data_IF_687620282937
#
_entry.id   IF_687620282937
#
_cell.length_a   1.000
_cell.length_b   1.000
_cell.length_c   1.000
_cell.angle_alpha   90.00
_cell.angle_beta   90.00
_cell.angle_gamma   90.00
#
_symmetry.space_group_name_H-M   'P 1'
#
loop_
_entity.id
_entity.type
_entity.pdbx_description
1 polymer ?
#
# COMPACT_ATOMS: atom_id res chain seq x y z
N UNK A 1 46.80 24.55 11.03
CA UNK A 1 46.32 23.60 11.35
C UNK A 1 44.91 23.04 10.48
N UNK A 2 44.74 22.28 9.53
CA UNK A 2 43.59 22.17 8.66
C UNK A 2 42.43 21.45 9.56
N UNK A 3 41.10 21.81 9.47
CA UNK A 3 40.06 21.48 10.02
C UNK A 3 39.66 20.62 9.04
N UNK A 4 39.15 19.66 9.12
CA UNK A 4 38.59 18.61 7.95
C UNK A 4 37.04 18.28 8.61
N UNK A 5 36.46 18.53 7.21
CA UNK A 5 35.46 18.90 7.16
C UNK A 5 34.65 17.59 6.83
N UNK A 6 34.35 16.82 8.26
CA UNK A 6 33.63 15.84 8.00
C UNK A 6 32.25 15.53 7.38
N UNK A 7 32.24 15.51 5.86
CA UNK A 7 31.12 15.09 4.88
C UNK A 7 30.83 13.97 5.62
N UNK A 8 29.63 13.81 5.94
CA UNK A 8 28.85 12.55 6.67
C UNK A 8 28.68 12.76 5.02
N UNK A 9 28.49 11.39 4.57
CA UNK A 9 28.13 10.97 3.40
C UNK A 9 27.01 10.10 3.75
N UNK A 10 25.24 11.26 3.05
CA UNK A 10 24.29 10.70 3.61
C UNK A 10 23.81 9.52 2.26
N UNK A 11 24.25 8.25 2.57
CA UNK A 11 24.18 7.42 2.03
C UNK A 11 22.97 7.35 1.51
N UNK A 12 22.23 8.11 0.24
CA UNK A 12 21.27 7.93 -0.48
C UNK A 12 21.15 6.48 -0.60
N UNK A 13 19.91 5.68 -0.07
CA UNK A 13 20.07 4.34 -0.25
C UNK A 13 18.77 3.90 -1.93
N UNK A 14 19.93 3.42 -2.93
CA UNK A 14 19.14 2.55 -3.82
C UNK A 14 18.71 1.55 -3.99
N UNK A 15 17.19 1.42 -4.21
CA UNK A 15 16.67 0.08 -3.96
C UNK A 15 16.66 -0.51 -5.54
N UNK A 16 17.42 -2.14 -5.38
CA UNK A 16 17.15 -2.68 -6.75
C UNK A 16 16.94 -3.76 -6.86
N UNK A 17 16.44 -4.41 -5.79
CA UNK A 17 15.73 -5.43 -5.38
C UNK A 17 14.55 -5.67 -5.99
N UNK A 18 13.93 -5.26 -6.88
CA UNK A 18 12.19 -4.81 -7.37
C UNK A 18 11.60 -6.66 -7.25
N UNK A 19 12.70 -7.49 -7.44
CA UNK A 19 12.25 -8.65 -8.07
C UNK A 19 11.46 -9.57 -6.34
N UNK A 20 12.50 -9.75 -5.46
CA UNK A 20 12.21 -9.87 -4.43
C UNK A 20 10.62 -9.23 -3.74
N UNK A 21 10.86 -7.83 -3.22
CA UNK A 21 9.66 -7.25 -3.30
C UNK A 21 9.51 -5.91 -3.30
N UNK A 22 8.58 -5.34 -3.75
CA UNK A 22 8.64 -3.71 -4.56
C UNK A 22 7.91 -2.73 -3.47
N UNK A 23 8.47 -1.99 -3.05
CA UNK A 23 8.30 -0.72 -2.33
C UNK A 23 6.81 -0.46 -2.42
N UNK A 24 5.56 -0.29 -1.28
CA UNK A 24 4.62 0.12 -1.85
C UNK A 24 3.82 1.13 -2.03
N UNK A 25 3.17 1.54 -3.20
CA UNK A 25 2.82 2.70 -3.84
C UNK A 25 1.84 3.07 -2.53
N UNK A 26 2.07 4.65 -2.56
CA UNK A 26 1.34 5.26 -1.45
C UNK A 26 -0.05 5.67 -2.08
N UNK A 27 -0.61 5.18 -2.43
CA UNK A 27 -2.04 4.95 -3.01
C UNK A 27 -2.63 3.45 -2.44
N UNK A 28 -1.99 2.42 -2.38
CA UNK A 28 -2.09 1.32 -2.06
C UNK A 28 -2.08 1.09 -0.21
N UNK A 29 -0.69 2.17 -0.07
CA UNK A 29 -0.98 2.48 1.94
C UNK A 29 -2.27 3.07 2.02
N UNK A 30 -2.91 4.08 1.15
CA UNK A 30 -4.02 4.91 1.43
C UNK A 30 -5.59 4.14 1.58
N UNK A 31 -5.13 3.21 0.49
CA UNK A 31 -6.77 2.53 0.50
C UNK A 31 -6.93 1.35 1.71
N UNK A 32 -5.32 0.63 2.05
CA UNK A 32 -5.66 -0.71 2.85
C UNK A 32 -5.83 0.90 4.11
N UNK A 33 -5.38 1.76 4.27
CA UNK A 33 -5.81 2.68 6.13
C UNK A 33 -7.10 2.75 6.22
N UNK A 34 -7.78 3.07 4.78
CA UNK A 34 -9.11 3.79 4.58
C UNK A 34 -10.00 2.17 4.64
N UNK A 35 -9.46 1.01 4.35
CA UNK A 35 -10.08 0.18 4.20
C UNK A 35 -10.75 -0.88 6.17
N UNK A 36 -8.92 -0.61 6.58
CA UNK A 36 -9.11 -0.53 8.24
C UNK A 36 -9.65 0.11 9.00
N UNK A 37 -9.85 1.34 8.77
CA UNK A 37 -10.35 2.17 9.61
C UNK A 37 -12.24 2.52 9.05
N UNK A 38 -12.60 2.44 8.29
CA UNK A 38 -13.77 2.76 7.71
C UNK A 38 -14.77 1.64 7.03
N UNK A 39 -14.30 0.13 6.75
CA UNK A 39 -14.84 -1.13 6.16
C UNK A 39 -13.95 -2.09 6.87
N UNK A 40 -13.38 -1.98 8.08
CA UNK A 40 -13.47 -3.31 8.81
C UNK A 40 -13.73 -4.60 9.21
N UNK A 41 -15.51 -4.10 9.15
CA UNK A 41 -16.66 -5.14 9.17
C UNK A 41 -16.27 -6.44 8.07
N UNK A 42 -17.35 -7.80 8.70
CA UNK A 42 -16.92 -8.75 7.52
C UNK A 42 -18.14 -8.25 6.75
N UNK A 43 -17.72 -8.64 5.22
CA UNK A 43 -18.27 -8.31 3.63
C UNK A 43 -19.43 -9.27 4.32
N UNK A 44 -19.36 -10.79 4.50
CA UNK A 44 -20.49 -11.20 4.75
C UNK A 44 -21.67 -10.91 5.75
N UNK A 45 -21.63 -10.01 6.37
CA UNK A 45 -22.59 -9.75 7.18
C UNK A 45 -23.09 -8.29 6.94
N UNK A 46 -24.31 -8.49 6.91
CA UNK A 46 -25.54 -7.50 6.27
C UNK A 46 -25.94 -5.99 6.90
N UNK A 47 -24.10 -5.71 8.10
CA UNK A 47 -24.81 -4.70 8.54
C UNK A 47 -23.85 -3.90 8.15
N UNK A 48 -23.70 -1.97 8.44
CA UNK A 48 -23.69 -1.23 7.99
C UNK A 48 -21.90 -1.40 7.11
N UNK A 49 -21.19 -1.74 8.32
CA UNK A 49 -19.38 -1.90 8.02
C UNK A 49 -19.32 -2.91 7.32
N UNK A 50 -19.98 -4.22 7.17
CA UNK A 50 -19.92 -4.82 6.12
C UNK A 50 -20.50 -4.82 4.64
N UNK A 51 -21.38 -4.07 4.81
CA UNK A 51 -21.69 -3.72 3.43
C UNK A 51 -20.88 -2.43 2.71
N UNK A 52 -19.55 -2.15 3.09
CA UNK A 52 -18.61 -1.22 2.55
C UNK A 52 -17.80 -1.86 2.24
N UNK A 53 -17.20 -3.43 3.07
CA UNK A 53 -15.74 -4.21 2.78
C UNK A 53 -16.51 -4.62 1.49
N UNK A 54 -17.95 -4.78 1.32
CA UNK A 54 -18.47 -5.95 0.09
C UNK A 54 -18.29 -4.86 -1.08
N UNK A 55 -17.76 -4.07 -1.13
CA UNK A 55 -17.86 -2.38 -2.12
C UNK A 55 -17.07 -2.71 -2.88
N UNK A 56 -15.58 -2.67 -2.23
CA UNK A 56 -14.25 -2.84 -2.16
C UNK A 56 -14.05 -4.01 -2.17
N UNK A 57 -14.52 -5.22 -2.11
CA UNK A 57 -14.16 -6.60 -2.72
C UNK A 57 -14.55 -6.53 -4.56
N UNK A 58 -15.98 -6.46 -4.15
CA UNK A 58 -16.50 -6.82 -5.77
C UNK A 58 -15.30 -5.51 -6.84
N UNK A 59 -15.47 -4.28 -6.36
CA UNK A 59 -14.20 -3.36 -7.18
C UNK A 59 -12.71 -3.92 -7.36
N UNK A 60 -11.95 -4.62 -6.32
CA UNK A 60 -11.10 -5.02 -6.74
C UNK A 60 -10.78 -6.47 -7.85
N UNK A 61 -12.14 -7.09 -7.52
CA UNK A 61 -12.28 -8.37 -8.12
C UNK A 61 -12.24 -7.94 -9.98
N UNK A 62 -12.89 -6.68 -10.26
CA UNK A 62 -13.18 -6.22 -11.54
C UNK A 62 -12.00 -5.19 -11.68
N UNK A 63 -10.69 -5.09 -11.16
CA UNK A 63 -9.57 -4.66 -11.25
C UNK A 63 -8.83 -5.54 -11.94
N UNK A 64 -8.61 -6.85 -10.88
CA UNK A 64 -7.49 -7.90 -10.95
C UNK A 64 -7.97 -8.75 -12.59
N UNK A 65 -9.22 -8.70 -12.69
CA UNK A 65 -9.82 -9.56 -13.84
C UNK A 65 -9.78 -9.07 -15.35
N UNK A 66 -9.01 -7.23 -15.43
CA UNK A 66 -8.78 -6.75 -16.63
C UNK A 66 -6.88 -6.85 -16.71
N UNK A 67 -6.53 -7.44 -15.91
CA UNK A 67 -4.92 -7.60 -15.57
C UNK A 67 -4.56 -8.81 -16.09
N UNK A 68 -5.27 -10.16 -15.98
CA UNK A 68 -4.91 -11.30 -16.88
C UNK A 68 -4.98 -11.83 -17.80
N UNK A 69 -4.41 -10.83 -18.75
CA UNK A 69 -4.55 -10.97 -20.32
C UNK A 69 -3.40 -11.94 -20.50
#
# INVERSE_FOLDING_TARGET
LGIAQNRSFVCCRIYMDYNATTPVDPEVVRVVTDALTEAWGNPSSNYLPGMRLSKIDVWQTSNMSHLKA
#
